data_IF_443592055939
#
_entry.id   IF_443592055939
#
_cell.length_a   1.000
_cell.length_b   1.000
_cell.length_c   1.000
_cell.angle_alpha   90.00
_cell.angle_beta   90.00
_cell.angle_gamma   90.00
#
_symmetry.space_group_name_H-M   'P 1'
#
loop_
_entity.id
_entity.type
_entity.pdbx_description
1 polymer ?
#
# COMPACT_ATOMS: atom_id res chain seq x y z
N UNK A 1 72.39 61.16 -30.71
CA UNK A 1 71.55 62.24 -30.79
C UNK A 1 70.16 61.18 -31.06
N UNK A 2 69.78 59.92 -31.26
CA UNK A 2 68.59 58.89 -31.65
C UNK A 2 67.55 58.90 -30.31
N UNK A 3 68.01 59.09 -29.12
CA UNK A 3 67.33 58.83 -28.09
C UNK A 3 66.86 60.31 -27.29
N UNK A 4 67.15 61.33 -27.37
CA UNK A 4 66.91 62.23 -27.25
C UNK A 4 64.93 63.08 -27.20
N UNK A 5 64.48 62.44 -28.55
CA UNK A 5 63.49 62.26 -28.13
C UNK A 5 62.33 61.42 -27.26
N UNK A 6 63.51 60.83 -26.74
CA UNK A 6 62.55 60.52 -25.31
C UNK A 6 62.88 60.65 -24.02
N UNK A 7 64.02 61.85 -24.17
CA UNK A 7 64.17 62.60 -22.44
C UNK A 7 63.10 63.77 -22.79
N UNK A 8 62.18 63.96 -23.25
CA UNK A 8 61.56 65.23 -23.53
C UNK A 8 60.51 65.40 -22.12
N UNK A 9 60.63 66.41 -21.71
CA UNK A 9 59.74 66.90 -20.66
C UNK A 9 57.87 66.24 -20.83
N UNK A 10 57.17 66.46 -22.12
CA UNK A 10 55.86 66.69 -22.85
C UNK A 10 55.22 65.19 -22.80
N UNK A 11 56.78 64.58 -23.10
CA UNK A 11 56.04 62.76 -23.47
C UNK A 11 56.55 62.41 -21.96
N UNK A 12 57.27 62.52 -20.98
CA UNK A 12 57.37 61.90 -20.22
C UNK A 12 55.98 62.47 -18.95
N UNK A 13 55.18 63.54 -18.63
CA UNK A 13 54.50 64.21 -18.42
C UNK A 13 53.22 63.39 -19.12
N UNK A 14 53.06 63.31 -20.25
CA UNK A 14 51.85 62.62 -21.13
C UNK A 14 51.85 60.95 -20.62
N UNK A 15 52.93 60.71 -20.38
CA UNK A 15 53.19 58.75 -20.25
C UNK A 15 52.53 58.86 -18.65
N UNK A 16 53.03 59.76 -18.06
CA UNK A 16 52.48 59.67 -16.49
C UNK A 16 51.40 59.83 -15.75
N UNK A 17 50.54 60.73 -16.79
CA UNK A 17 49.24 61.07 -16.70
C UNK A 17 48.48 60.36 -17.69
N UNK A 18 49.30 59.03 -18.32
CA UNK A 18 48.15 58.00 -18.88
C UNK A 18 47.15 57.52 -18.00
N UNK A 19 45.90 57.19 -18.25
CA UNK A 19 45.09 56.60 -17.47
C UNK A 19 45.19 54.71 -17.36
N UNK A 20 45.95 54.82 -18.66
CA UNK A 20 46.34 53.02 -18.89
C UNK A 20 47.30 53.05 -18.65
N UNK A 21 48.05 51.57 -18.55
CA UNK A 21 49.31 51.41 -18.02
C UNK A 21 50.65 51.70 -19.50
N UNK A 22 51.41 52.43 -19.41
CA UNK A 22 51.89 52.29 -20.67
C UNK A 22 53.16 51.55 -20.59
N UNK A 23 53.83 50.49 -22.16
CA UNK A 23 55.15 50.32 -21.62
C UNK A 23 56.02 50.61 -22.80
N UNK A 24 56.93 51.29 -22.22
CA UNK A 24 58.47 51.08 -23.17
C UNK A 24 59.15 50.04 -23.78
N UNK A 25 59.75 50.52 -24.93
CA UNK A 25 60.28 49.30 -25.56
C UNK A 25 61.53 49.96 -26.85
N UNK A 26 62.12 51.17 -26.47
CA UNK A 26 62.75 52.03 -27.41
C UNK A 26 63.66 51.51 -27.63
N UNK A 27 64.53 50.44 -27.31
CA UNK A 27 65.78 49.30 -27.81
C UNK A 27 67.17 50.29 -27.67
N UNK A 28 67.39 50.17 -26.34
CA UNK A 28 68.61 50.58 -25.83
C UNK A 28 68.78 49.71 -24.40
N UNK A 29 70.50 48.77 -24.51
CA UNK A 29 70.04 48.33 -23.47
C UNK A 29 71.31 49.06 -22.61
N UNK A 30 71.81 49.72 -22.36
CA UNK A 30 73.00 50.99 -21.47
C UNK A 30 72.59 52.19 -21.04
N UNK A 31 71.33 53.06 -21.74
CA UNK A 31 71.09 53.93 -21.66
C UNK A 31 69.53 53.98 -21.52
N UNK A 32 68.78 54.70 -19.90
CA UNK A 32 67.23 54.36 -19.61
C UNK A 32 66.98 56.26 -20.11
N UNK A 33 65.77 56.18 -20.48
CA UNK A 33 65.40 57.32 -20.92
C UNK A 33 64.18 57.94 -19.99
N UNK A 34 64.05 59.00 -20.03
CA UNK A 34 63.09 59.42 -18.96
C UNK A 34 61.78 59.31 -19.35
N UNK A 35 61.23 58.68 -21.07
CA UNK A 35 60.32 57.65 -20.94
C UNK A 35 60.28 56.44 -20.21
N UNK A 36 60.97 55.72 -20.91
CA UNK A 36 61.76 54.30 -19.22
C UNK A 36 60.88 54.53 -18.57
N UNK A 37 61.74 55.69 -17.44
CA UNK A 37 61.02 55.97 -16.39
C UNK A 37 59.72 55.88 -15.60
N UNK A 38 59.06 57.32 -16.47
CA UNK A 38 57.79 56.80 -16.35
C UNK A 38 57.06 56.08 -16.66
N UNK A 39 57.24 55.23 -17.82
CA UNK A 39 56.18 53.86 -17.95
C UNK A 39 56.02 53.33 -17.32
N UNK A 40 55.10 52.26 -17.26
CA UNK A 40 54.34 51.13 -15.92
C UNK A 40 55.26 49.64 -16.16
N UNK A 41 56.01 49.97 -17.41
CA UNK A 41 56.83 48.56 -17.69
C UNK A 41 57.39 48.70 -19.08
N UNK A 42 59.17 48.28 -18.61
CA UNK A 42 60.15 48.61 -19.35
C UNK A 42 60.97 47.30 -20.03
N UNK A 43 60.81 47.04 -21.42
CA UNK A 43 61.44 45.81 -22.34
C UNK A 43 62.66 46.56 -23.09
N UNK A 44 63.63 46.07 -23.33
CA UNK A 44 64.51 46.14 -24.00
C UNK A 44 64.90 46.06 -25.27
N UNK A 45 63.51 45.93 -25.85
CA UNK A 45 63.00 46.26 -27.10
C UNK A 45 61.74 45.96 -27.89
N UNK A 46 61.69 46.37 -28.64
CA UNK A 46 60.15 46.38 -28.99
C UNK A 46 59.38 45.22 -29.06
N UNK A 47 60.17 44.40 -29.65
CA UNK A 47 60.09 42.44 -29.55
C UNK A 47 59.92 41.63 -28.48
N UNK A 48 60.30 42.33 -27.27
CA UNK A 48 60.47 42.27 -26.46
C UNK A 48 59.31 42.44 -25.59
N UNK A 49 58.62 43.45 -25.99
CA UNK A 49 57.62 44.19 -25.52
C UNK A 49 56.21 43.10 -26.19
N UNK A 50 56.12 43.08 -27.35
CA UNK A 50 55.91 41.90 -27.84
C UNK A 50 55.46 40.83 -27.46
N UNK A 51 56.67 39.98 -27.33
CA UNK A 51 56.96 38.94 -26.63
C UNK A 51 56.00 38.90 -25.19
N UNK A 52 56.41 39.82 -24.57
CA UNK A 52 55.68 40.06 -22.77
C UNK A 52 54.30 40.14 -22.93
N UNK A 53 53.67 40.54 -24.44
CA UNK A 53 52.09 40.77 -24.23
C UNK A 53 51.64 39.53 -25.05
N UNK A 54 52.35 38.64 -25.73
CA UNK A 54 51.99 37.38 -25.99
C UNK A 54 51.85 36.30 -25.24
N UNK A 55 52.70 36.21 -24.45
CA UNK A 55 52.90 35.67 -22.97
C UNK A 55 51.51 35.88 -22.28
N UNK A 56 51.57 37.24 -21.73
CA UNK A 56 50.31 37.87 -21.07
C UNK A 56 48.62 37.05 -21.61
N UNK A 57 48.36 37.08 -23.11
CA UNK A 57 47.26 37.07 -23.40
C UNK A 57 47.49 35.45 -23.42
N UNK A 58 48.25 34.94 -23.70
CA UNK A 58 48.41 32.90 -23.84
C UNK A 58 47.86 32.86 -22.24
N UNK A 59 48.85 33.76 -20.90
CA UNK A 59 48.42 32.94 -19.54
C UNK A 59 47.00 33.30 -19.23
N UNK A 60 46.35 34.34 -19.76
CA UNK A 60 44.67 34.45 -19.51
C UNK A 60 43.74 33.98 -20.11
N UNK A 61 44.03 33.47 -21.59
CA UNK A 61 43.36 32.62 -22.30
C UNK A 61 44.16 31.15 -21.67
N UNK A 62 44.49 30.57 -21.24
CA UNK A 62 44.60 29.01 -20.35
C UNK A 62 43.94 28.90 -19.42
N UNK A 63 43.99 30.16 -18.29
CA UNK A 63 42.91 30.67 -17.04
C UNK A 63 41.69 30.85 -17.30
N UNK A 64 41.01 31.19 -18.68
CA UNK A 64 39.43 31.28 -18.56
C UNK A 64 39.52 29.47 -19.52
N UNK A 65 40.06 28.98 -19.91
CA UNK A 65 39.83 27.79 -20.13
C UNK A 65 40.03 27.18 -19.47
N UNK A 66 41.20 27.16 -18.19
CA UNK A 66 40.94 25.49 -17.26
C UNK A 66 39.45 26.39 -16.17
N UNK A 67 39.50 27.78 -15.92
CA UNK A 67 37.99 28.00 -14.94
C UNK A 67 36.82 27.53 -15.99
N UNK A 68 36.68 27.33 -16.96
CA UNK A 68 35.66 26.77 -18.21
C UNK A 68 35.44 25.78 -18.01
N UNK A 69 36.51 25.05 -18.24
CA UNK A 69 36.40 23.51 -17.61
C UNK A 69 36.00 22.91 -16.41
N UNK A 70 36.67 23.60 -15.50
CA UNK A 70 36.19 23.62 -13.75
C UNK A 70 34.95 23.74 -13.26
N UNK A 71 34.18 24.34 -13.77
CA UNK A 71 32.92 25.06 -13.97
C UNK A 71 32.13 24.12 -14.61
N UNK A 72 32.35 23.87 -15.88
CA UNK A 72 31.56 22.87 -16.10
C UNK A 72 31.70 21.33 -15.75
N UNK A 73 33.11 20.50 -15.29
CA UNK A 73 33.12 19.88 -14.17
C UNK A 73 32.09 19.64 -12.89
N UNK A 74 32.19 20.63 -12.60
CA UNK A 74 31.49 21.12 -11.45
C UNK A 74 30.01 21.42 -11.60
N UNK A 75 29.55 22.02 -12.30
CA UNK A 75 28.02 21.23 -12.88
C UNK A 75 27.59 20.30 -13.41
N UNK A 76 28.47 19.12 -13.63
CA UNK A 76 28.13 17.78 -14.42
C UNK A 76 28.00 17.59 -12.92
N UNK A 77 29.07 17.60 -12.38
CA UNK A 77 28.87 16.25 -11.11
C UNK A 77 27.91 16.73 -10.22
N UNK A 78 27.58 18.29 -9.85
CA UNK A 78 26.55 18.63 -9.09
C UNK A 78 24.96 17.87 -9.91
N UNK A 79 24.58 17.78 -11.35
CA UNK A 79 23.86 17.45 -11.98
C UNK A 79 23.82 16.06 -11.67
N UNK A 80 24.83 15.33 -11.72
CA UNK A 80 24.78 13.72 -11.35
C UNK A 80 24.33 13.62 -10.30
N UNK A 81 24.80 14.18 -9.02
CA UNK A 81 24.59 14.03 -8.00
C UNK A 81 22.78 14.27 -7.29
N UNK A 82 22.57 15.33 -7.84
CA UNK A 82 20.99 15.43 -7.87
C UNK A 82 20.35 14.57 -8.48
N UNK A 83 20.40 13.99 -9.95
CA UNK A 83 19.60 12.90 -10.03
C UNK A 83 19.86 11.98 -9.30
N UNK A 84 20.78 11.22 -8.82
CA UNK A 84 21.17 10.20 -8.62
C UNK A 84 20.54 9.73 -6.86
N UNK A 85 20.60 11.31 -6.23
CA UNK A 85 20.06 11.43 -4.84
C UNK A 85 18.23 11.35 -5.48
N UNK A 86 18.00 11.86 -6.24
CA UNK A 86 16.22 11.75 -6.97
C UNK A 86 16.20 10.28 -7.19
N UNK A 87 16.51 9.58 -7.87
CA UNK A 87 16.94 8.12 -8.51
C UNK A 87 16.25 7.53 -6.56
N UNK A 88 17.17 7.51 -5.65
CA UNK A 88 17.37 7.00 -4.07
C UNK A 88 15.96 7.52 -3.80
N UNK A 89 15.77 8.76 -3.70
CA UNK A 89 14.64 9.46 -2.85
C UNK A 89 13.24 8.70 -3.88
N UNK A 90 12.96 8.42 -5.12
CA UNK A 90 11.67 8.02 -5.89
C UNK A 90 12.07 6.65 -5.70
N UNK A 91 13.00 5.93 -5.60
CA UNK A 91 13.13 4.44 -4.94
C UNK A 91 12.65 3.56 -3.66
N UNK A 92 13.06 5.04 -2.46
CA UNK A 92 12.23 4.46 -1.16
C UNK A 92 10.70 4.89 -0.97
N UNK A 93 10.44 6.06 -1.91
CA UNK A 93 9.00 5.94 -1.82
C UNK A 93 8.56 5.02 -2.57
N UNK A 94 8.37 4.34 -3.39
CA UNK A 94 7.88 3.48 -4.31
C UNK A 94 7.67 2.28 -3.18
N UNK A 95 8.95 1.70 -2.81
CA UNK A 95 9.10 0.84 -1.97
C UNK A 95 8.20 0.58 -0.70
N UNK A 96 8.51 2.06 -0.11
CA UNK A 96 7.51 2.62 1.52
C UNK A 96 6.17 2.83 1.14
N UNK A 97 5.59 2.64 -0.07
CA UNK A 97 4.18 3.11 -0.72
C UNK A 97 3.64 1.81 -0.99
N UNK A 98 4.49 1.27 -1.20
CA UNK A 98 3.95 -0.15 -2.17
C UNK A 98 3.71 -1.39 -0.67
N UNK A 99 4.50 -1.17 0.43
CA UNK A 99 4.75 -1.85 1.55
C UNK A 99 3.06 -1.50 2.44
N UNK A 100 3.38 0.06 2.20
CA UNK A 100 1.68 0.45 2.87
C UNK A 100 0.91 -0.33 2.79
N UNK A 101 0.47 0.02 1.06
CA UNK A 101 -1.03 -0.14 0.61
C UNK A 101 -1.01 -1.85 0.74
N UNK A 102 0.44 -2.84 0.90
CA UNK A 102 0.19 -4.09 0.40
C UNK A 102 0.12 -4.35 2.20
N UNK A 103 -0.14 -3.67 3.77
CA UNK A 103 -0.03 -3.93 4.64
C UNK A 103 -1.45 -3.79 4.78
N UNK A 104 -2.22 -2.53 4.28
CA UNK A 104 -3.59 -1.83 4.14
C UNK A 104 -4.57 -2.82 3.71
N UNK A 105 -4.20 -3.52 2.07
CA UNK A 105 -4.93 -4.64 2.02
C UNK A 105 -4.93 -5.55 2.76
N UNK A 106 -3.61 -6.26 3.37
CA UNK A 106 -4.04 -7.40 4.12
C UNK A 106 -4.85 -7.00 5.12
N UNK A 107 -4.87 -6.22 5.94
CA UNK A 107 -5.33 -5.75 7.34
C UNK A 107 -6.97 -5.68 6.74
N UNK A 108 -7.86 -4.62 5.67
CA UNK A 108 -8.39 -4.98 5.07
C UNK A 108 -9.53 -5.50 4.88
N UNK A 109 -8.69 -7.19 4.37
CA UNK A 109 -9.25 -8.41 3.87
C UNK A 109 -8.93 -9.07 5.18
N UNK A 110 -8.19 -9.27 6.29
CA UNK A 110 -8.65 -10.00 7.06
C UNK A 110 -9.71 -9.38 8.41
N UNK A 111 -10.12 -8.20 8.44
CA UNK A 111 -11.36 -7.66 8.51
C UNK A 111 -12.73 -8.01 8.04
N UNK A 112 -12.36 -8.26 6.83
CA UNK A 112 -13.36 -8.38 5.55
C UNK A 112 -14.05 -9.87 5.83
N UNK A 113 -13.07 -10.41 6.15
CA UNK A 113 -13.02 -11.99 6.55
C UNK A 113 -13.78 -12.14 7.48
N UNK A 114 -12.78 -11.84 8.36
CA UNK A 114 -13.41 -11.61 9.73
C UNK A 114 -14.91 -11.55 9.96
N UNK A 115 -15.54 -9.97 9.48
CA UNK A 115 -17.30 -10.29 9.59
C UNK A 115 -17.79 -10.48 8.64
N UNK A 116 -17.35 -11.34 7.33
CA UNK A 116 -17.58 -12.36 6.89
C UNK A 116 -18.01 -13.18 7.63
N UNK A 117 -17.59 -13.96 8.39
CA UNK A 117 -17.45 -15.42 9.54
C UNK A 117 -18.24 -15.16 10.79
N UNK A 118 -18.25 -13.70 10.99
CA UNK A 118 -19.26 -13.40 12.64
C UNK A 118 -20.67 -12.98 11.91
N UNK A 119 -20.25 -13.00 10.56
CA UNK A 119 -22.45 -13.06 10.29
C UNK A 119 -22.72 -14.01 9.86
N UNK A 120 -21.72 -15.22 9.19
CA UNK A 120 -22.07 -16.23 8.61
C UNK A 120 -22.55 -17.26 10.18
N UNK A 121 -21.52 -16.84 11.13
CA UNK A 121 -21.74 -17.37 12.76
C UNK A 121 -23.30 -17.29 13.00
N UNK A 122 -23.55 -15.59 13.33
CA UNK A 122 -24.90 -15.29 13.62
C UNK A 122 -26.01 -15.77 13.16
N UNK A 123 -25.80 -15.58 11.39
CA UNK A 123 -26.88 -16.67 10.70
C UNK A 123 -27.22 -17.91 11.20
N UNK A 124 -26.24 -19.04 11.32
CA UNK A 124 -26.07 -20.20 12.07
C UNK A 124 -26.87 -20.59 13.24
N UNK A 125 -26.42 -19.51 14.08
CA UNK A 125 -27.40 -19.89 15.71
C UNK A 125 -28.26 -18.86 15.40
N UNK A 126 -29.09 -17.88 14.42
CA UNK A 126 -30.32 -17.60 14.58
C UNK A 126 -31.25 -18.93 14.30
N UNK A 127 -30.76 -19.33 13.19
CA UNK A 127 -31.47 -20.68 12.19
C UNK A 127 -31.32 -21.79 13.54
N UNK A 128 -30.83 -22.00 14.75
CA UNK A 128 -30.74 -22.91 15.31
C UNK A 128 -31.47 -22.41 16.60
N UNK A 129 -32.16 -21.02 16.60
CA UNK A 129 -32.78 -20.97 17.77
C UNK A 129 -33.72 -20.67 16.99
N UNK A 130 -34.48 -20.92 15.70
CA UNK A 130 -35.40 -20.55 15.13
C UNK A 130 -35.85 -22.11 15.04
N UNK A 131 -35.26 -22.72 15.22
CA UNK A 131 -35.27 -24.49 15.19
C UNK A 131 -35.71 -24.86 16.39
N UNK A 132 -35.14 -24.88 17.59
CA UNK A 132 -35.33 -24.89 18.37
C UNK A 132 -36.81 -24.73 19.26
N UNK A 133 -36.85 -23.23 18.66
CA UNK A 133 -38.46 -22.46 19.26
C UNK A 133 -39.36 -23.26 18.21
N UNK A 134 -39.24 -23.67 17.15
CA UNK A 134 -40.02 -24.70 16.41
C UNK A 134 -40.27 -25.99 16.73
N UNK A 135 -39.35 -26.36 17.13
CA UNK A 135 -39.54 -27.60 18.28
C UNK A 135 -40.30 -27.45 19.88
N UNK A 136 -40.17 -26.27 20.49
CA UNK A 136 -40.65 -26.25 21.70
C UNK A 136 -42.23 -26.20 21.34
N UNK A 137 -42.15 -25.30 19.76
CA UNK A 137 -43.81 -25.17 19.60
C UNK A 137 -44.60 -26.37 18.75
N UNK A 138 -44.26 -27.02 18.30
CA UNK A 138 -44.37 -28.37 18.15
C UNK A 138 -44.78 -29.54 19.48
N UNK A 139 -43.83 -29.14 20.55
CA UNK A 139 -43.38 -30.12 21.78
C UNK A 139 -44.69 -29.45 23.08
N UNK A 140 -45.57 -28.36 22.57
CA UNK A 140 -46.07 -27.73 23.60
C UNK A 140 -47.80 -28.77 23.65
N UNK A 141 -48.07 -29.10 24.60
CA UNK A 141 -49.33 -29.98 24.97
C UNK A 141 -50.39 -29.43 24.51
N UNK A 142 -50.53 -28.37 24.09
CA UNK A 142 -51.62 -27.29 24.07
C UNK A 142 -51.74 -26.96 21.82
N UNK A 143 -50.71 -27.38 21.88
CA UNK A 143 -50.84 -27.22 20.19
C UNK A 143 -50.91 -28.89 19.34
N UNK A 144 -50.56 -29.86 20.23
CA UNK A 144 -50.90 -30.98 20.04
C UNK A 144 -52.51 -31.29 19.90
N UNK A 145 -52.74 -30.65 21.22
CA UNK A 145 -54.40 -30.69 21.32
C UNK A 145 -55.21 -29.63 20.27
N UNK A 146 -54.55 -28.52 19.99
CA UNK A 146 -55.03 -27.81 18.59
C UNK A 146 -55.26 -28.75 17.48
N UNK A 147 -54.36 -29.57 16.76
CA UNK A 147 -54.10 -30.35 16.28
C UNK A 147 -55.41 -31.43 15.90
N UNK A 148 -55.96 -31.17 16.82
CA UNK A 148 -57.36 -32.45 16.69
C UNK A 148 -57.46 -33.98 17.73
N UNK A 149 -55.60 -34.11 18.27
CA UNK A 149 -55.58 -35.15 19.07
C UNK A 149 -56.19 -34.71 20.40
N UNK A 150 -56.39 -36.08 21.18
CA UNK A 150 -57.38 -35.94 22.80
C UNK A 150 -56.54 -36.81 23.26
N UNK A 151 -56.20 -36.28 24.81
CA UNK A 151 -55.70 -36.95 25.58
C UNK A 151 -56.54 -37.76 26.68
N UNK A 152 -56.68 -38.65 26.68
CA UNK A 152 -57.61 -39.63 27.32
C UNK A 152 -57.47 -40.39 28.68
N UNK A 153 -57.63 -39.86 29.97
CA UNK A 153 -57.30 -40.33 31.19
C UNK A 153 -58.75 -41.67 31.59
N UNK A 154 -58.31 -42.53 32.11
CA UNK A 154 -58.76 -43.48 32.89
C UNK A 154 -58.19 -43.16 34.79
N UNK A 155 -59.23 -43.04 35.47
CA UNK A 155 -58.72 -42.85 37.20
C UNK A 155 -57.51 -41.98 37.49
N UNK A 156 -57.25 -41.16 36.71
CA UNK A 156 -56.08 -40.22 36.54
C UNK A 156 -54.91 -40.41 36.24
N UNK A 157 -54.59 -41.75 35.24
CA UNK A 157 -53.72 -42.45 34.51
C UNK A 157 -54.05 -42.04 32.87
N UNK A 158 -53.07 -41.98 32.20
CA UNK A 158 -53.02 -41.84 30.63
C UNK A 158 -53.09 -42.96 30.22
N UNK A 159 -54.37 -43.28 29.56
CA UNK A 159 -54.53 -44.40 28.44
C UNK A 159 -53.24 -44.49 27.42
N UNK A 160 -52.64 -45.33 27.38
CA UNK A 160 -52.04 -45.39 25.45
C UNK A 160 -52.11 -46.54 25.16
N UNK A 161 -52.97 -47.25 25.29
CA UNK A 161 -53.28 -48.30 24.72
C UNK A 161 -54.54 -49.06 24.42
N UNK A 162 -55.50 -49.45 23.99
CA UNK A 162 -56.89 -49.55 24.18
C UNK A 162 -56.92 -51.38 25.03
N UNK A 163 -55.74 -51.80 25.17
CA UNK A 163 -55.77 -53.15 25.90
C UNK A 163 -55.92 -52.35 27.31
N UNK A 164 -55.45 -51.57 27.57
CA UNK A 164 -55.85 -50.80 29.25
C UNK A 164 -56.98 -50.12 29.67
N UNK A 165 -58.01 -50.74 28.78
CA UNK A 165 -59.40 -50.38 29.42
C UNK A 165 -60.11 -51.73 29.14
N UNK A 166 -61.07 -51.55 30.64
CA UNK A 166 -62.29 -52.59 30.17
C UNK A 166 -63.51 -51.77 29.47
N UNK A 167 -64.60 -52.93 29.37
CA UNK A 167 -65.66 -52.98 29.32
C UNK A 167 -66.52 -51.96 30.22
N UNK A 168 -67.24 -50.73 30.19
CA UNK A 168 -67.83 -49.87 30.84
C UNK A 168 -67.03 -49.51 31.55
N UNK A 169 -66.09 -49.12 31.40
CA UNK A 169 -65.01 -47.75 32.25
C UNK A 169 -65.21 -46.56 31.69
N UNK A 170 -65.28 -45.48 32.60
CA UNK A 170 -65.43 -44.00 32.37
C UNK A 170 -64.34 -43.62 32.11
N UNK A 171 -63.79 -42.92 31.78
CA UNK A 171 -63.08 -42.43 30.36
C UNK A 171 -63.03 -40.77 30.53
N UNK A 172 -62.25 -40.05 30.80
CA UNK A 172 -62.48 -38.03 30.43
C UNK A 172 -61.29 -37.93 29.33
N UNK A 173 -62.14 -37.19 28.52
CA UNK A 173 -60.89 -36.80 27.40
C UNK A 173 -60.90 -35.33 27.22
N UNK A 174 -59.85 -35.26 27.51
CA UNK A 174 -58.99 -33.59 27.36
C UNK A 174 -59.02 -33.10 25.74
N UNK A 175 -59.81 -32.33 25.31
CA UNK A 175 -60.17 -31.56 24.12
C UNK A 175 -59.00 -30.38 23.96
N UNK A 176 -58.74 -30.00 22.48
CA UNK A 176 -58.28 -28.43 22.82
C UNK A 176 -59.61 -27.48 23.50
N UNK A 177 -60.77 -27.47 23.52
CA UNK A 177 -61.71 -26.72 24.14
C UNK A 177 -62.86 -27.54 24.72
N UNK A 178 -62.53 -28.18 25.95
CA UNK A 178 -63.83 -28.91 26.68
C UNK A 178 -63.21 -29.97 26.81
N UNK A 179 -63.62 -30.60 27.99
CA UNK A 179 -63.58 -32.19 28.62
C UNK A 179 -64.74 -32.58 28.20
N UNK A 180 -64.88 -34.05 27.66
CA UNK A 180 -65.57 -35.01 27.70
C UNK A 180 -65.62 -36.29 28.54
N UNK A 181 -66.69 -36.70 29.38
CA UNK A 181 -66.84 -38.00 30.11
C UNK A 181 -67.70 -39.05 28.92
N UNK A 182 -66.89 -40.18 28.82
CA UNK A 182 -66.96 -41.39 27.28
C UNK A 182 -67.01 -42.53 28.60
N UNK A 183 -68.11 -43.33 28.09
CA UNK A 183 -68.33 -44.85 28.66
C UNK A 183 -67.87 -46.32 27.68
N UNK A 184 -66.64 -46.85 28.11
CA UNK A 184 -66.58 -47.86 26.66
C UNK A 184 -67.29 -48.64 26.40
N UNK A 185 -68.13 -48.92 25.44
CA UNK A 185 -69.05 -49.94 25.11
C UNK A 185 -68.01 -51.41 23.93
N UNK A 186 -67.33 -50.97 23.44
CA UNK A 186 -66.63 -52.18 23.05
C UNK A 186 -65.07 -51.56 22.83
N UNK A 187 -63.81 -52.54 23.10
CA UNK A 187 -62.86 -52.42 22.60
C UNK A 187 -62.19 -53.54 21.48
N UNK A 188 -61.35 -53.01 20.45
CA UNK A 188 -60.83 -54.16 19.37
C UNK A 188 -59.51 -53.31 19.29
N UNK A 189 -58.49 -54.58 19.74
CA UNK A 189 -56.86 -53.82 19.65
C UNK A 189 -55.98 -54.59 18.42
N UNK A 190 -55.47 -53.94 17.73
CA UNK A 190 -54.69 -54.03 16.53
C UNK A 190 -53.43 -54.60 16.72
N UNK A 191 -53.00 -55.86 16.56
CA UNK A 191 -51.69 -56.28 16.29
C UNK A 191 -50.97 -55.36 15.23
N UNK A 192 -49.69 -54.78 15.96
CA UNK A 192 -48.78 -54.37 15.16
C UNK A 192 -48.23 -54.86 13.88
N UNK A 193 -48.02 -54.69 12.62
CA UNK A 193 -47.28 -55.58 11.54
C UNK A 193 -46.10 -54.72 11.49
N UNK A 194 -44.81 -55.86 12.20
CA UNK A 194 -43.16 -55.19 11.66
C UNK A 194 -42.92 -55.65 10.59
N UNK A 195 -42.70 -54.17 9.67
CA UNK A 195 -42.00 -54.47 8.15
C UNK A 195 -40.57 -54.32 8.83
N UNK A 196 -39.95 -55.27 8.47
CA UNK A 196 -38.81 -55.75 7.77
C UNK A 196 -37.75 -55.52 7.10
N UNK A 197 -37.15 -54.16 6.56
CA UNK A 197 -35.83 -53.59 5.78
C UNK A 197 -34.63 -53.48 6.33
N UNK A 198 -33.81 -54.42 5.92
CA UNK A 198 -32.34 -54.23 6.14
C UNK A 198 -31.66 -54.73 4.88
N UNK A 199 -30.33 -53.47 4.71
CA UNK A 199 -29.60 -54.01 3.56
C UNK A 199 -30.16 -53.54 2.53
N UNK A 200 -29.12 -52.59 1.70
CA UNK A 200 -27.83 -52.47 0.94
C UNK A 200 -27.55 -51.45 0.48
N UNK A 201 -26.36 -50.56 0.32
CA UNK A 201 -25.53 -50.16 -0.28
C UNK A 201 -24.43 -49.49 0.12
N UNK A 202 -23.13 -50.82 0.37
CA UNK A 202 -21.95 -50.07 0.21
C UNK A 202 -21.16 -51.14 -1.06
N UNK A 203 -20.67 -50.64 -1.69
CA UNK A 203 -19.86 -50.92 -3.28
C UNK A 203 -19.58 -50.32 -4.04
N UNK A 204 -18.40 -49.96 -4.13
CA UNK A 204 -17.39 -49.85 -4.94
C UNK A 204 -17.03 -49.15 -6.28
N UNK A 205 -16.61 -48.17 -6.39
CA UNK A 205 -15.69 -48.13 -8.10
C UNK A 205 -15.71 -46.86 -8.97
N UNK A 206 -14.98 -46.19 -9.07
CA UNK A 206 -14.26 -45.53 -10.43
C UNK A 206 -14.95 -45.43 -11.88
N UNK A 207 -15.13 -44.14 -12.05
CA UNK A 207 -14.99 -44.28 -13.28
C UNK A 207 -13.87 -43.39 -14.04
N UNK A 208 -12.95 -43.71 -14.36
CA UNK A 208 -12.00 -42.25 -14.93
C UNK A 208 -12.08 -41.92 -16.25
N UNK A 209 -12.07 -40.53 -16.36
CA UNK A 209 -11.83 -39.97 -17.82
C UNK A 209 -13.10 -39.30 -18.39
N UNK A 210 -12.98 -37.91 -18.93
CA UNK A 210 -12.49 -37.74 -20.36
C UNK A 210 -12.19 -36.00 -19.54
N UNK A 211 -11.69 -35.61 -20.18
CA UNK A 211 -10.66 -34.10 -20.63
C UNK A 211 -10.73 -33.14 -19.50
#
# INVERSE_FOLDING_TARGET
>A
LDLQCFDSYEIGKAIALFPLPVISGIGHQRDVTVTDEVSHSRAKTPTAVADMLISRVRDFEDRVDSLAHALTEGARTLTRDMKDGLSVLSRRVQIAAGNKLLNNFHLLNACSKGLRYAFKFMQNEHQKLRGRESNISHLDPLNVLKRGYSITYRSGKAVKSAAEVKIHDSLRTILHKGELLSRVEAGQSEKSVRGNRDKKRDGMANLKLYE
#
